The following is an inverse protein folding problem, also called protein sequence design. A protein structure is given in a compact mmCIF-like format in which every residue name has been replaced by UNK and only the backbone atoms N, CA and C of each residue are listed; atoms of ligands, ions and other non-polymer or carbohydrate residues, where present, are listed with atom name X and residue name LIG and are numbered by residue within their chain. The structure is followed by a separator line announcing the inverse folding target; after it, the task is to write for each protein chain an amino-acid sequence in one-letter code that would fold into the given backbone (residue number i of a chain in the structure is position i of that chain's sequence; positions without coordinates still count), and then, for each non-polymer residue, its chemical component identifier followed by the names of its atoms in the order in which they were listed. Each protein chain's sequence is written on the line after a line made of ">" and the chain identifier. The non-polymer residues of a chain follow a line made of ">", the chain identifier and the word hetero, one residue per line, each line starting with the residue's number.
data_IF_251169971397
#
_entry.id   IF_251169971397
#
_cell.length_a   1.000
_cell.length_b   1.000
_cell.length_c   1.000
_cell.angle_alpha   90.00
_cell.angle_beta   90.00
_cell.angle_gamma   90.00
#
_symmetry.space_group_name_H-M   'P 1'
#
loop_
_entity.id
_entity.type
_entity.pdbx_description
1 polymer ?
#
# COMPACT_ATOMS: atom_id res chain seq x y z
N UNK A 1 7.85 17.44 6.85
CA UNK A 1 8.74 16.66 7.51
C UNK A 1 10.35 17.77 7.12
N UNK A 2 10.34 18.18 6.21
CA UNK A 2 11.42 18.84 6.01
C UNK A 2 11.20 20.30 5.75
N UNK A 3 10.56 20.71 5.49
CA UNK A 3 10.41 22.24 5.18
C UNK A 3 9.85 23.11 6.47
N UNK A 4 9.93 22.54 7.96
CA UNK A 4 9.26 23.27 8.85
C UNK A 4 10.22 22.86 9.89
N UNK A 5 10.37 23.68 10.88
CA UNK A 5 11.56 24.20 12.41
C UNK A 5 10.90 22.71 13.24
N UNK A 6 11.19 21.54 12.85
CA UNK A 6 11.09 20.47 13.27
C UNK A 6 12.22 19.81 13.67
N UNK A 7 12.75 18.87 14.69
CA UNK A 7 14.10 17.61 15.09
C UNK A 7 14.47 16.90 13.70
N UNK A 8 13.41 16.59 12.48
CA UNK A 8 13.89 15.90 11.56
C UNK A 8 14.79 16.78 10.88
N UNK A 9 13.88 18.08 10.59
CA UNK A 9 14.80 19.28 9.37
C UNK A 9 16.38 19.92 10.28
N UNK A 10 16.08 19.77 11.37
CA UNK A 10 17.14 20.60 12.01
C UNK A 10 18.67 19.50 12.21
N UNK A 11 18.35 17.86 12.54
CA UNK A 11 18.99 16.98 12.77
C UNK A 11 19.50 16.12 11.32
N UNK A 12 18.86 16.75 10.39
CA UNK A 12 18.79 15.85 8.57
C UNK A 12 18.29 14.44 9.21
N UNK A 13 17.89 13.62 10.04
CA UNK A 13 17.44 12.57 10.72
C UNK A 13 16.37 12.23 10.45
N UNK A 14 15.52 11.17 9.43
CA UNK A 14 14.35 10.68 10.15
C UNK A 14 14.50 9.37 10.66
N UNK A 15 14.00 9.13 11.93
CA UNK A 15 13.64 7.77 12.32
C UNK A 15 12.44 7.15 11.84
N UNK A 16 12.48 6.15 11.44
CA UNK A 16 11.39 5.38 11.11
C UNK A 16 11.35 4.12 11.79
N UNK A 17 10.44 4.18 12.41
CA UNK A 17 10.26 2.06 13.38
C UNK A 17 8.78 1.96 12.82
N UNK A 18 7.94 2.06 12.49
CA UNK A 18 6.89 1.14 12.56
C UNK A 18 6.74 0.41 10.74
N UNK A 19 7.75 0.08 10.42
CA UNK A 19 7.83 -0.48 9.13
C UNK A 19 8.98 -1.22 9.54
N UNK A 20 9.09 -2.77 8.51
CA UNK A 20 10.28 -3.23 8.23
C UNK A 20 11.37 -2.61 7.52
N UNK A 21 12.47 -3.07 8.08
CA UNK A 21 13.78 -2.44 7.03
C UNK A 21 13.48 -2.75 5.73
N UNK A 22 13.07 -4.39 5.03
CA UNK A 22 13.34 -4.63 3.74
C UNK A 22 12.08 -3.79 2.93
N UNK A 23 10.77 -3.51 3.81
CA UNK A 23 10.03 -2.67 3.11
C UNK A 23 10.36 -1.09 3.16
N UNK A 24 11.05 -0.53 3.97
CA UNK A 24 11.76 0.68 4.09
C UNK A 24 12.80 1.05 2.96
N UNK A 25 13.64 -0.52 2.41
CA UNK A 25 14.77 -0.14 1.54
C UNK A 25 13.86 -0.34 0.19
N UNK A 26 12.85 -0.80 0.14
CA UNK A 26 12.44 -0.96 -1.40
C UNK A 26 11.48 0.09 -1.41
N UNK A 27 10.96 0.49 -1.10
CA UNK A 27 10.31 1.88 -0.75
C UNK A 27 11.10 3.67 -1.41
N UNK A 28 12.39 3.25 -0.79
CA UNK A 28 13.46 4.52 -0.82
C UNK A 28 13.97 4.19 -2.53
N UNK A 29 14.05 2.51 -2.54
CA UNK A 29 14.83 2.41 -3.65
C UNK A 29 13.68 2.88 -4.72
N UNK A 30 12.43 2.64 -4.91
CA UNK A 30 11.70 2.73 -5.57
C UNK A 30 11.38 4.32 -5.80
N UNK A 31 11.64 4.94 -5.02
CA UNK A 31 11.54 6.53 -5.07
C UNK A 31 12.89 7.26 -5.79
N UNK A 32 14.17 5.83 -6.10
CA UNK A 32 14.98 6.53 -7.20
C UNK A 32 14.84 6.15 -8.37
N UNK A 33 14.57 4.73 -8.43
CA UNK A 33 14.41 4.35 -10.18
C UNK A 33 13.06 4.12 -10.34
N UNK A 34 12.26 4.59 -9.93
CA UNK A 34 10.67 4.03 -10.01
C UNK A 34 10.21 2.57 -10.36
N UNK A 35 10.94 1.69 -9.63
CA UNK A 35 11.07 0.24 -9.56
C UNK A 35 10.97 -0.44 -8.98
N UNK A 36 9.88 -1.20 -8.54
CA UNK A 36 9.83 -2.16 -7.82
C UNK A 36 9.22 -3.60 -7.91
N UNK A 37 10.26 -4.33 -7.26
CA UNK A 37 9.66 -6.13 -7.30
C UNK A 37 8.52 -6.48 -6.68
N UNK A 38 6.86 -6.20 -6.40
CA UNK A 38 6.09 -6.92 -5.74
C UNK A 38 5.37 -8.37 -5.98
N UNK A 39 6.33 -9.16 -4.45
CA UNK A 39 4.80 -9.97 -4.15
C UNK A 39 3.74 -9.69 -3.21
N UNK A 40 3.12 -10.76 -2.85
CA UNK A 40 2.01 -10.30 -1.98
C UNK A 40 2.46 -9.32 -0.65
N UNK A 41 3.30 -9.85 0.29
CA UNK A 41 3.44 -9.07 1.29
C UNK A 41 4.17 -7.60 1.12
N UNK A 42 4.94 -7.19 0.02
CA UNK A 42 5.63 -6.36 -0.05
C UNK A 42 4.89 -5.47 -0.83
N UNK A 43 3.63 -6.00 -1.90
CA UNK A 43 2.83 -4.93 -1.88
C UNK A 43 1.65 -4.09 -1.26
N UNK A 44 1.63 -5.26 -0.06
CA UNK A 44 0.62 -4.89 0.88
C UNK A 44 1.75 -3.31 1.82
N UNK A 45 2.90 -3.89 2.06
CA UNK A 45 4.24 -3.19 3.06
C UNK A 45 4.04 -1.83 1.85
N UNK A 46 4.44 -1.91 1.11
CA UNK A 46 5.16 -0.39 -0.08
C UNK A 46 3.41 0.37 0.01
N UNK A 47 2.08 -0.63 -0.10
CA UNK A 47 1.09 0.24 -0.18
C UNK A 47 1.13 0.94 0.63
N UNK A 48 1.20 0.71 2.37
CA UNK A 48 0.85 1.62 3.08
C UNK A 48 1.68 2.58 3.37
N UNK A 49 3.20 2.17 3.11
CA UNK A 49 4.28 3.28 3.03
C UNK A 49 3.57 4.76 1.91
N UNK A 50 3.54 4.29 0.90
CA UNK A 50 2.92 4.71 -0.19
C UNK A 50 1.98 5.74 0.01
N UNK A 51 0.80 5.76 0.68
CA UNK A 51 -0.14 6.28 1.39
C UNK A 51 0.51 7.17 3.01
N UNK A 52 1.00 6.50 3.49
CA UNK A 52 1.69 7.17 4.47
C UNK A 52 2.58 8.02 4.18
N UNK A 53 3.29 8.30 3.24
CA UNK A 53 4.42 9.23 2.52
C UNK A 53 3.97 10.01 1.46
N UNK A 54 2.24 9.67 1.11
CA UNK A 54 1.64 10.48 -0.07
C UNK A 54 2.33 10.31 -0.96
N UNK A 55 3.07 9.17 -2.05
CA UNK A 55 3.48 8.55 -3.12
C UNK A 55 2.56 8.31 -3.90
N UNK A 56 1.74 8.77 -4.45
CA UNK A 56 0.53 8.30 -5.42
C UNK A 56 0.84 7.52 -6.42
N UNK A 57 2.14 7.11 -7.43
CA UNK A 57 2.34 6.90 -8.40
C UNK A 57 2.58 5.08 -7.74
N UNK A 58 3.36 5.03 -6.84
CA UNK A 58 3.42 4.14 -6.15
C UNK A 58 2.08 2.87 -5.76
N UNK A 59 1.59 4.20 -4.77
CA UNK A 59 0.32 3.69 -4.28
C UNK A 59 -0.96 2.96 -5.96
N UNK A 60 -1.51 3.65 -6.73
CA UNK A 60 -1.73 3.32 -7.93
C UNK A 60 -1.43 1.98 -8.38
N UNK A 61 0.58 1.63 -8.84
CA UNK A 61 1.27 0.41 -8.62
C UNK A 61 0.54 -0.63 -7.88
N UNK A 62 0.72 -0.71 -6.66
CA UNK A 62 0.44 -1.31 -5.81
C UNK A 62 -1.06 -2.17 -5.77
N UNK A 63 -2.10 -1.14 -5.39
CA UNK A 63 -3.01 -1.21 -5.88
C UNK A 63 -3.59 -2.36 -7.25
N UNK A 64 -3.08 -1.37 -8.41
CA UNK A 64 -2.87 -2.39 -9.62
C UNK A 64 -2.37 -3.69 -9.27
N UNK A 65 -1.50 -3.91 -9.04
CA UNK A 65 -0.80 -4.79 -8.42
C UNK A 65 -2.02 -6.02 -7.66
N UNK A 66 -2.47 -5.42 -6.77
CA UNK A 66 -2.93 -6.70 -5.71
C UNK A 66 -4.90 -6.34 -6.44
N UNK A 67 -4.84 -5.54 -7.25
CA UNK A 67 -6.57 -6.00 -8.21
C UNK A 67 -5.98 -7.03 -9.09
N UNK A 68 -4.80 -7.18 -9.37
CA UNK A 68 -4.71 -8.35 -10.87
C UNK A 68 -4.53 -9.67 -10.03
N UNK A 69 -4.52 -9.62 -8.50
CA UNK A 69 -4.57 -10.96 -7.85
C UNK A 69 -5.85 -11.29 -6.73
N UNK A 70 -6.83 -10.40 -7.25
CA UNK A 70 -7.94 -10.48 -6.33
C UNK A 70 -8.86 -11.51 -6.78
N UNK A 71 -9.06 -12.34 -6.02
CA UNK A 71 -10.30 -13.85 -5.88
C UNK A 71 -11.00 -13.93 -5.22
N UNK A 72 -11.87 -14.46 -5.26
CA UNK A 72 -13.22 -14.37 -3.51
C UNK A 72 -12.58 -15.20 -2.99
N UNK A 73 -11.45 -15.31 -2.62
CA UNK A 73 -11.14 -16.09 -1.31
C UNK A 73 -10.61 -15.03 -0.23
N UNK A 74 -9.47 -14.23 -1.42
CA UNK A 74 -9.21 -13.24 -0.38
C UNK A 74 -9.82 -11.80 -0.46
N UNK A 75 -10.80 -11.87 -1.43
CA UNK A 75 -11.49 -10.40 -1.60
C UNK A 75 -11.92 -9.62 -0.13
N UNK A 76 -12.29 -10.15 0.59
CA UNK A 76 -12.95 -9.80 1.78
C UNK A 76 -12.06 -9.53 2.73
N UNK A 77 -10.05 -9.75 2.70
CA UNK A 77 -9.27 -9.22 3.54
C UNK A 77 -8.66 -7.95 2.65
N UNK A 78 -8.88 -8.49 1.43
CA UNK A 78 -8.39 -7.00 0.78
C UNK A 78 -9.28 -5.69 0.60
N UNK A 79 -10.30 -6.12 0.83
CA UNK A 79 -11.23 -5.27 1.24
C UNK A 79 -11.10 -4.00 2.21
N UNK A 80 -11.33 -5.28 4.27
CA UNK A 80 -10.78 -4.55 4.94
C UNK A 80 -9.36 -3.76 4.49
N UNK A 81 -8.39 -4.28 4.23
CA UNK A 81 -7.06 -3.49 3.70
C UNK A 81 -7.03 -2.63 2.92
N UNK A 82 -7.72 -2.21 1.70
CA UNK A 82 -8.72 -1.19 0.79
C UNK A 82 -9.14 -0.18 1.75
N UNK A 83 -10.03 -0.47 2.73
CA UNK A 83 -10.63 0.58 3.38
C UNK A 83 -9.93 1.16 3.90
N UNK A 84 -9.04 0.14 5.39
CA UNK A 84 -7.94 1.11 5.90
C UNK A 84 -6.71 1.58 5.86
N UNK A 85 -6.09 1.66 4.17
CA UNK A 85 -5.21 2.14 3.50
C UNK A 85 -5.62 3.39 2.40
N UNK A 86 -7.01 3.35 2.41
CA UNK A 86 -7.64 4.33 1.65
C UNK A 86 -7.73 4.38 0.19
N UNK A 87 -7.38 3.14 -0.11
CA UNK A 87 -6.89 2.13 -2.04
C UNK A 87 -8.12 2.09 -2.40
N UNK A 88 -9.00 3.11 -3.24
CA UNK A 88 -9.99 3.35 -3.66
C UNK A 88 -10.05 2.38 -4.73
N UNK A 89 -9.08 2.17 -5.63
CA UNK A 89 -9.31 1.62 -6.77
C UNK A 89 -9.66 -0.01 -6.43
N UNK A 90 -8.80 -0.19 -5.46
CA UNK A 90 -8.70 -1.79 -4.72
C UNK A 90 -10.25 -2.21 -4.19
N UNK A 91 -10.31 -1.20 -3.36
CA UNK A 91 -11.69 -1.38 -2.42
C UNK A 91 -12.52 -1.69 -3.13
N UNK A 92 -12.83 -1.06 -4.43
CA UNK A 92 -14.29 -1.15 -5.54
C UNK A 92 -13.76 -2.48 -5.93
N UNK A 93 -13.09 -2.78 -6.31
CA UNK A 93 -13.15 -4.00 -7.33
C UNK A 93 -12.84 -5.23 -6.01
N UNK A 94 -12.39 -5.18 -4.89
CA UNK A 94 -12.82 -6.13 -4.07
C UNK A 94 -14.53 -6.51 -3.39
N UNK A 95 -14.93 -5.15 -3.67
CA UNK A 95 -16.50 -4.84 -3.40
C UNK A 95 -17.56 -5.63 -4.24
N UNK A 96 -17.10 -5.37 -5.62
CA UNK A 96 -17.49 -5.68 -6.83
C UNK A 96 -17.53 -7.39 -6.75
N UNK A 97 -16.46 -8.25 -6.15
CA UNK A 97 -15.92 -9.77 -6.28
C UNK A 97 -16.64 -10.14 -4.78
N UNK A 98 -16.87 -9.05 -3.97
CA UNK A 98 -17.64 -9.97 -2.62
C UNK A 98 -19.32 -9.76 -3.43
N UNK A 99 -20.32 -8.82 -4.02
CA UNK A 99 -21.36 -8.48 -4.32
C UNK A 99 -21.76 -9.32 -5.49
N UNK A 100 -20.59 -10.08 -6.93
CA UNK A 100 -21.20 -11.25 -7.46
C UNK A 100 -21.04 -12.31 -6.89
N UNK A 101 -20.51 -12.44 -5.88
CA UNK A 101 -20.67 -13.89 -5.11
C UNK A 101 -21.56 -14.13 -3.66
N UNK A 102 -22.05 -12.94 -3.43
CA UNK A 102 -22.91 -13.08 -2.13
C UNK A 102 -23.34 -14.32 -2.08
N UNK A 103 -23.88 -14.78 -3.06
CA UNK A 103 -24.76 -16.21 -2.30
C UNK A 103 -23.97 -17.38 -1.61
N UNK A 104 -22.54 -17.16 -1.89
CA UNK A 104 -21.03 -18.04 -1.54
C UNK A 104 -21.14 -17.82 0.08
N UNK A 105 -21.71 -16.22 0.67
CA UNK A 105 -21.86 -16.29 2.58
C UNK A 105 -22.91 -16.82 2.63
N UNK A 106 -24.04 -17.44 2.66
CA UNK A 106 -25.17 -18.24 3.07
C UNK A 106 -25.05 -19.35 3.71
#
# INVERSE_FOLDING_TARGET
>A
MFENEMEESLSGTIKISDVSYDALRAFVNYLYTAEACLDEQMGCDLLVLAEKYQVKHLKTYCETFMVSKLNWENALLSFAFANQHNAKNLLDSALSIIMDNMDKLS
#
